data_IF_665466975534
#
_entry.id   IF_665466975534
#
_cell.length_a   1.000
_cell.length_b   1.000
_cell.length_c   1.000
_cell.angle_alpha   90.00
_cell.angle_beta   90.00
_cell.angle_gamma   90.00
#
_symmetry.space_group_name_H-M   'P 1'
#
loop_
_entity.id
_entity.type
_entity.pdbx_description
1 polymer ?
#
# COMPACT_ATOMS: atom_id res chain seq x y z
N UNK A 1 -25.81 -41.68 -29.36
CA UNK A 1 -26.74 -41.59 -29.04
C UNK A 1 -25.64 -40.75 -27.64
N UNK A 2 -26.17 -39.37 -27.74
CA UNK A 2 -25.68 -38.48 -26.83
C UNK A 2 -25.76 -38.49 -25.52
N UNK A 3 -24.85 -38.35 -24.37
CA UNK A 3 -24.72 -37.86 -22.97
C UNK A 3 -24.29 -36.93 -22.29
N UNK A 4 -24.39 -35.22 -23.11
CA UNK A 4 -23.71 -34.27 -22.58
C UNK A 4 -23.93 -34.18 -21.06
N UNK A 5 -22.62 -34.04 -20.25
CA UNK A 5 -22.50 -33.52 -19.09
C UNK A 5 -21.67 -32.32 -19.14
N UNK A 6 -22.52 -31.19 -19.09
CA UNK A 6 -21.93 -29.77 -19.06
C UNK A 6 -21.78 -30.16 -17.28
N UNK A 7 -21.24 -30.07 -16.36
CA UNK A 7 -20.64 -29.43 -15.10
C UNK A 7 -20.01 -27.94 -15.09
N UNK A 8 -20.82 -26.80 -15.19
CA UNK A 8 -20.86 -25.30 -14.85
C UNK A 8 -20.30 -26.04 -13.70
N UNK A 9 -18.75 -24.96 -13.54
CA UNK A 9 -18.51 -25.17 -12.29
C UNK A 9 -18.07 -23.35 -12.06
N UNK A 10 -19.32 -22.72 -11.70
CA UNK A 10 -19.58 -21.73 -11.04
C UNK A 10 -18.69 -21.28 -9.78
N UNK A 11 -17.51 -20.54 -10.29
CA UNK A 11 -16.90 -19.66 -9.53
C UNK A 11 -17.74 -19.06 -8.43
N UNK A 12 -17.61 -19.27 -7.36
CA UNK A 12 -18.38 -18.57 -5.73
C UNK A 12 -17.45 -18.01 -5.47
N UNK A 13 -17.37 -16.51 -6.06
CA UNK A 13 -17.06 -15.33 -5.89
C UNK A 13 -17.28 -14.57 -4.43
N UNK A 14 -16.38 -15.27 -3.58
CA UNK A 14 -16.87 -14.45 -2.34
C UNK A 14 -16.53 -13.02 -1.96
N UNK A 15 -17.64 -12.16 -2.80
CA UNK A 15 -17.44 -10.68 -2.12
C UNK A 15 -17.72 -10.90 -0.87
N UNK A 16 -16.57 -10.56 -0.19
CA UNK A 16 -16.95 -10.05 1.19
C UNK A 16 -17.13 -8.64 1.55
N UNK A 17 -18.76 -8.50 1.25
CA UNK A 17 -19.06 -7.08 1.57
C UNK A 17 -18.49 -6.59 3.04
N UNK A 18 -17.99 -6.01 2.94
CA UNK A 18 -17.48 -5.47 4.19
C UNK A 18 -18.60 -4.24 4.24
N UNK A 19 -18.97 -4.98 5.38
CA UNK A 19 -20.80 -4.41 5.80
C UNK A 19 -19.98 -2.35 6.07
N UNK A 20 -20.65 -1.76 5.89
CA UNK A 20 -19.85 0.13 6.19
C UNK A 20 -20.25 -0.18 7.73
N UNK A 21 -19.40 0.01 8.62
CA UNK A 21 -19.44 0.96 9.65
C UNK A 21 -19.19 2.26 9.40
N UNK A 22 -20.13 2.94 9.50
CA UNK A 22 -20.09 4.70 9.13
C UNK A 22 -19.27 5.34 10.20
N UNK A 23 -18.31 5.30 10.62
CA UNK A 23 -17.16 5.37 11.54
C UNK A 23 -15.81 5.67 11.25
N UNK A 24 -16.40 6.52 10.18
CA UNK A 24 -14.20 6.77 8.92
C UNK A 24 -13.55 7.68 10.51
N UNK A 25 -12.89 7.10 11.04
CA UNK A 25 -12.47 7.22 12.29
C UNK A 25 -12.02 8.96 12.26
N UNK A 26 -12.18 9.55 12.96
CA UNK A 26 -12.03 11.02 13.13
C UNK A 26 -11.30 11.22 14.17
N UNK A 27 -10.25 12.28 13.55
CA UNK A 27 -9.18 12.92 15.10
C UNK A 27 -9.64 14.59 15.39
N UNK A 28 -9.90 14.48 16.58
CA UNK A 28 -10.11 16.27 17.11
C UNK A 28 -8.43 16.71 16.86
N UNK A 29 -9.26 18.02 15.96
CA UNK A 29 -8.32 18.98 15.09
C UNK A 29 -7.43 18.21 13.72
N UNK A 30 -8.10 17.72 13.49
CA UNK A 30 -7.78 17.40 12.14
C UNK A 30 -8.89 18.39 11.05
N UNK A 31 -8.17 19.07 10.00
CA UNK A 31 -8.49 19.45 9.17
C UNK A 31 -9.67 18.73 7.83
N UNK A 32 -10.64 19.54 7.77
CA UNK A 32 -11.99 18.80 6.99
C UNK A 32 -11.75 19.31 5.64
N UNK A 33 -11.62 18.46 4.58
CA UNK A 33 -11.91 18.55 3.15
C UNK A 33 -12.19 17.80 2.46
N UNK A 34 -12.36 18.52 0.99
CA UNK A 34 -12.40 16.96 0.02
C UNK A 34 -11.28 16.17 -0.47
N UNK A 35 -11.31 15.05 -1.20
CA UNK A 35 -10.43 14.17 -1.83
C UNK A 35 -9.47 15.23 -2.76
N UNK A 36 -9.87 16.28 -3.69
CA UNK A 36 -9.48 17.36 -4.48
C UNK A 36 -8.51 17.86 -3.67
N UNK A 37 -9.21 19.14 -2.94
CA UNK A 37 -8.44 19.50 -1.84
C UNK A 37 -7.57 19.17 -1.64
N UNK A 38 -7.11 18.27 -0.93
CA UNK A 38 -6.45 17.11 -0.02
C UNK A 38 -5.27 16.78 -0.82
N UNK A 39 -5.62 16.50 -1.89
CA UNK A 39 -4.59 15.90 -3.19
C UNK A 39 -3.57 17.02 -4.08
N UNK A 40 -4.48 18.42 -4.08
CA UNK A 40 -3.72 19.72 -4.23
C UNK A 40 -2.95 19.97 -3.62
N UNK A 41 -3.21 19.83 -1.84
CA UNK A 41 -2.29 20.40 -1.08
C UNK A 41 -0.95 19.40 -0.94
N UNK A 42 -1.39 18.70 -1.04
CA UNK A 42 -0.01 17.28 -0.93
C UNK A 42 1.05 17.40 -2.33
N UNK A 43 0.37 17.36 -3.63
CA UNK A 43 0.90 17.71 -4.52
C UNK A 43 2.20 18.44 -5.28
N UNK A 44 2.88 18.21 -5.51
CA UNK A 44 3.83 19.12 -6.49
C UNK A 44 3.99 18.78 -8.10
N UNK A 45 3.57 17.62 -8.28
CA UNK A 45 3.09 17.30 -9.82
C UNK A 45 1.86 16.75 -9.91
N UNK A 46 1.25 16.86 -11.43
CA UNK A 46 -0.01 15.97 -12.06
C UNK A 46 0.52 14.25 -11.29
N UNK A 47 1.65 14.48 -12.04
CA UNK A 47 1.91 12.52 -11.43
C UNK A 47 1.75 12.29 -10.00
N UNK A 48 1.70 13.07 -8.62
CA UNK A 48 1.87 13.26 -7.49
C UNK A 48 0.27 12.80 -7.36
N UNK A 49 -0.04 13.81 -7.49
CA UNK A 49 -2.06 13.89 -8.37
C UNK A 49 -2.32 13.17 -7.94
N UNK A 50 -2.77 12.42 -9.18
CA UNK A 50 -3.00 11.30 -9.91
C UNK A 50 -2.75 10.26 -8.83
N UNK A 51 -1.58 10.32 -8.30
CA UNK A 51 -1.18 8.52 -7.21
C UNK A 51 -1.70 9.55 -6.19
N UNK A 52 -1.95 10.27 -5.68
CA UNK A 52 -2.76 10.63 -4.85
C UNK A 52 -4.41 10.31 -4.41
N UNK A 53 -4.83 10.44 -6.03
CA UNK A 53 -6.06 9.99 -6.36
C UNK A 53 -6.28 8.80 -5.78
N UNK A 54 -5.66 8.08 -7.01
CA UNK A 54 -5.48 6.61 -6.84
C UNK A 54 -5.97 5.98 -5.35
N UNK A 55 -4.83 6.45 -4.49
CA UNK A 55 -4.55 6.12 -2.95
C UNK A 55 -6.07 6.53 -2.52
N UNK A 56 -6.88 7.20 -2.33
CA UNK A 56 -8.19 7.95 -1.97
C UNK A 56 -9.02 7.49 -2.80
N UNK A 57 -9.08 6.26 -3.95
CA UNK A 57 -10.11 6.00 -4.79
C UNK A 57 -10.89 5.55 -3.92
N UNK A 58 -10.76 4.54 -2.64
CA UNK A 58 -11.90 4.29 -2.10
C UNK A 58 -12.96 4.95 -1.13
N UNK A 59 -12.41 6.34 -0.55
CA UNK A 59 -13.21 6.94 -0.06
C UNK A 59 -14.35 7.42 -0.65
N UNK A 60 -15.65 6.62 0.07
CA UNK A 60 -17.11 7.41 -0.51
C UNK A 60 -17.19 8.58 -0.76
N UNK A 61 -17.92 8.86 -1.48
CA UNK A 61 -18.19 10.09 -1.63
C UNK A 61 -17.52 11.25 -1.56
N UNK A 62 -16.14 11.25 -2.34
CA UNK A 62 -15.22 12.31 -2.99
C UNK A 62 -15.27 13.67 -3.03
N UNK A 63 -16.65 13.94 -2.72
CA UNK A 63 -16.93 15.49 -3.62
C UNK A 63 -17.06 16.28 -1.89
N UNK A 64 -17.63 15.41 -1.17
CA UNK A 64 -18.01 15.76 0.21
C UNK A 64 -16.57 16.00 0.95
N UNK A 65 -16.52 16.68 2.23
CA UNK A 65 -15.44 16.83 2.95
C UNK A 65 -15.40 15.94 4.09
N UNK A 66 -14.20 15.47 4.26
CA UNK A 66 -13.85 14.12 4.99
C UNK A 66 -12.66 14.50 6.04
N UNK A 67 -12.41 14.53 7.13
CA UNK A 67 -11.49 14.48 8.17
C UNK A 67 -10.27 14.17 7.43
N UNK A 68 -9.13 15.16 7.92
CA UNK A 68 -7.79 14.26 6.86
C UNK A 68 -7.25 13.21 7.42
N UNK A 69 -7.51 12.63 9.12
CA UNK A 69 -6.78 11.45 9.26
C UNK A 69 -7.50 10.48 8.59
N UNK A 70 -8.85 10.54 7.94
CA UNK A 70 -9.17 9.49 6.84
C UNK A 70 -8.46 9.15 6.00
N UNK A 71 -8.26 10.51 5.11
CA UNK A 71 -6.95 10.23 4.04
C UNK A 71 -5.42 9.48 4.61
N UNK A 72 -5.34 9.84 5.69
CA UNK A 72 -4.08 9.67 6.41
C UNK A 72 -3.77 7.86 6.23
N UNK A 73 -5.29 7.61 7.23
CA UNK A 73 -5.00 6.31 7.29
C UNK A 73 -5.66 5.30 5.52
N UNK A 74 -6.12 6.13 4.63
CA UNK A 74 -6.67 5.38 3.20
C UNK A 74 -5.29 4.92 2.91
N UNK A 75 -4.44 6.21 2.64
CA UNK A 75 -2.91 5.91 1.97
C UNK A 75 -2.14 5.07 2.84
N UNK A 76 -1.73 5.05 4.04
CA UNK A 76 -1.14 4.27 4.38
C UNK A 76 -1.61 3.09 4.49
N UNK A 77 -2.99 2.54 4.35
CA UNK A 77 -3.41 1.10 4.07
C UNK A 77 -3.46 0.68 2.34
N UNK A 78 -3.49 1.79 1.86
CA UNK A 78 -3.30 1.12 0.38
C UNK A 78 -1.38 1.19 0.28
N UNK A 79 -0.68 1.95 0.94
CA UNK A 79 0.74 1.41 0.48
C UNK A 79 0.81 0.32 1.02
N UNK A 80 0.44 -0.44 2.78
CA UNK A 80 0.59 -1.67 2.90
C UNK A 80 -0.26 -2.59 1.99
N UNK A 81 -1.28 -2.18 1.20
CA UNK A 81 -1.46 -3.40 0.31
C UNK A 81 -1.23 -3.33 -0.39
N UNK A 82 -0.01 -2.51 -1.25
CA UNK A 82 0.69 -2.53 -2.28
C UNK A 82 1.74 -3.57 -1.95
N UNK A 83 2.87 -3.21 -0.85
CA UNK A 83 3.89 -3.39 0.37
C UNK A 83 3.84 -5.37 0.24
N UNK A 84 2.61 -5.94 0.72
CA UNK A 84 1.84 -7.31 0.58
C UNK A 84 1.87 -7.87 -0.38
N UNK A 85 1.15 -7.24 -1.81
CA UNK A 85 1.45 -7.58 -2.92
C UNK A 85 2.53 -7.97 -3.34
N UNK A 86 3.77 -7.11 -3.29
CA UNK A 86 4.71 -7.50 -4.14
C UNK A 86 5.77 -8.39 -3.03
N UNK A 87 5.40 -8.57 -1.47
CA UNK A 87 6.29 -9.78 -0.94
C UNK A 87 5.37 -11.28 -1.46
N UNK A 88 4.39 -10.59 -1.72
CA UNK A 88 3.58 -12.24 -2.50
C UNK A 88 4.00 -12.38 -3.62
N UNK A 89 4.58 -11.97 -4.48
CA UNK A 89 5.10 -11.86 -5.95
C UNK A 89 6.55 -12.45 -5.27
N UNK A 90 7.27 -12.01 -4.68
CA UNK A 90 8.75 -12.25 -3.96
C UNK A 90 8.33 -13.65 -3.48
N UNK A 91 7.35 -14.35 -2.69
CA UNK A 91 7.06 -15.74 -2.10
C UNK A 91 7.06 -16.47 -3.26
N UNK A 92 6.21 -15.89 -4.73
CA UNK A 92 6.02 -17.08 -5.71
C UNK A 92 7.23 -17.21 -6.61
N UNK A 93 8.16 -16.43 -6.59
CA UNK A 93 9.53 -16.41 -7.23
C UNK A 93 10.05 -17.21 -6.63
N UNK A 94 10.32 -17.38 -4.99
CA UNK A 94 11.14 -17.94 -4.29
C UNK A 94 10.34 -19.72 -4.21
N UNK A 95 8.93 -19.51 -4.32
CA UNK A 95 8.45 -21.17 -3.85
C UNK A 95 7.90 -21.69 -5.43
N UNK A 96 6.92 -20.91 -6.40
CA UNK A 96 6.54 -21.14 -7.18
C UNK A 96 7.07 -22.39 -8.18
N UNK A 97 8.38 -22.96 -7.87
CA UNK A 97 8.89 -23.42 -9.09
C UNK A 97 9.42 -23.02 -10.34
N UNK A 98 9.82 -22.37 -10.35
CA UNK A 98 10.65 -21.47 -11.61
C UNK A 98 11.78 -21.92 -11.80
N UNK A 99 12.07 -22.82 -12.55
CA UNK A 99 13.37 -23.44 -12.99
C UNK A 99 14.33 -22.37 -13.20
N UNK A 100 14.04 -20.96 -13.64
CA UNK A 100 14.39 -20.01 -13.85
C UNK A 100 14.95 -18.61 -13.40
N UNK A 101 15.12 -19.29 -11.86
CA UNK A 101 15.46 -18.61 -11.06
C UNK A 101 16.43 -18.57 -10.54
N UNK A 102 17.48 -17.99 -10.79
CA UNK A 102 19.15 -18.46 -10.17
C UNK A 102 18.80 -18.30 -8.82
N UNK A 103 20.16 -18.71 -7.97
CA UNK A 103 20.65 -19.03 -6.75
C UNK A 103 20.38 -17.57 -6.20
N UNK A 104 21.38 -16.53 -7.12
CA UNK A 104 21.40 -14.89 -6.27
C UNK A 104 19.85 -14.00 -6.62
N UNK A 105 19.33 -14.48 -7.37
CA UNK A 105 17.98 -14.23 -7.16
C UNK A 105 16.89 -14.66 -6.42
N UNK A 106 17.38 -15.91 -6.36
CA UNK A 106 16.56 -16.52 -4.92
C UNK A 106 17.04 -15.63 -3.52
N UNK A 107 18.16 -15.68 -3.40
CA UNK A 107 18.40 -15.15 -2.28
C UNK A 107 18.66 -13.69 -1.87
N UNK A 108 18.13 -12.61 -2.74
CA UNK A 108 17.57 -11.74 -3.62
C UNK A 108 16.05 -11.07 -3.16
N UNK A 109 15.58 -12.48 -3.82
CA UNK A 109 14.02 -12.33 -3.45
C UNK A 109 13.86 -12.71 -2.03
N UNK A 110 14.49 -13.47 -0.95
CA UNK A 110 14.27 -13.89 0.11
C UNK A 110 14.78 -12.58 1.13
N UNK A 111 15.59 -12.17 0.84
CA UNK A 111 15.95 -10.84 1.53
C UNK A 111 15.05 -9.89 1.46
N UNK A 112 14.71 -9.59 0.06
CA UNK A 112 12.83 -9.10 -0.36
C UNK A 112 12.17 -9.21 0.57
N UNK A 113 11.68 -10.36 1.20
CA UNK A 113 10.41 -11.01 1.79
C UNK A 113 10.40 -10.49 3.20
N UNK A 114 11.53 -10.79 3.95
CA UNK A 114 12.48 -10.16 4.98
C UNK A 114 12.11 -8.81 5.11
N UNK A 115 12.41 -7.90 4.34
CA UNK A 115 12.30 -6.11 4.41
C UNK A 115 10.97 -5.85 3.85
N UNK A 116 10.13 -6.49 3.27
CA UNK A 116 8.91 -6.50 2.86
C UNK A 116 7.76 -6.86 3.61
N UNK A 117 7.98 -7.98 4.97
CA UNK A 117 7.45 -8.61 6.28
C UNK A 117 7.76 -7.39 7.39
N UNK A 118 8.93 -6.73 7.43
CA UNK A 118 9.21 -5.55 8.33
C UNK A 118 8.75 -4.08 8.07
N UNK A 119 8.34 -3.78 7.21
CA UNK A 119 8.00 -2.61 5.86
C UNK A 119 6.40 -2.85 6.84
N UNK A 120 5.80 -4.14 6.24
CA UNK A 120 4.22 -4.15 6.76
C UNK A 120 4.12 -3.83 8.00
N UNK A 121 4.54 -4.65 8.71
CA UNK A 121 5.12 -4.09 10.77
C UNK A 121 4.95 -2.91 11.09
N UNK A 122 6.12 -2.53 10.05
CA UNK A 122 5.92 -0.62 10.70
C UNK A 122 4.97 -0.08 9.97
N UNK A 123 4.16 0.00 8.90
CA UNK A 123 3.13 0.48 8.63
C UNK A 123 2.12 -0.40 9.30
N UNK A 124 2.03 -0.99 9.83
CA UNK A 124 0.82 -1.51 10.80
C UNK A 124 1.06 -0.73 11.89
N UNK A 125 2.01 -0.26 12.42
CA UNK A 125 1.83 0.52 13.78
C UNK A 125 1.91 1.54 13.50
N UNK A 126 2.09 2.29 12.23
CA UNK A 126 1.61 3.14 11.74
C UNK A 126 -0.33 3.84 11.64
N UNK A 127 -0.28 3.05 11.00
CA UNK A 127 -2.36 2.63 10.53
C UNK A 127 -2.54 2.87 11.98
N UNK A 128 -2.32 1.98 13.33
CA UNK A 128 -3.01 1.72 14.75
C UNK A 128 -2.48 3.13 15.29
N UNK A 129 -1.41 4.02 15.25
CA UNK A 129 -1.53 5.11 15.72
C UNK A 129 -2.38 6.13 15.11
N UNK A 130 -2.25 6.21 14.45
CA UNK A 130 -3.09 6.76 13.51
C UNK A 130 -4.83 6.65 13.63
N UNK A 131 -5.16 5.17 13.50
CA UNK A 131 -6.65 4.95 14.11
C UNK A 131 -6.76 5.00 15.71
N UNK A 132 -5.93 5.16 16.24
CA UNK A 132 -5.74 5.66 17.58
C UNK A 132 -5.84 7.61 18.33
N UNK A 133 -5.51 8.20 17.03
CA UNK A 133 -5.28 9.54 17.19
C UNK A 133 -3.96 9.78 18.25
N UNK A 134 -3.07 9.16 17.70
CA UNK A 134 -1.54 8.89 18.48
C UNK A 134 -0.94 9.54 16.69
N UNK A 135 -0.37 11.03 17.48
CA UNK A 135 0.41 11.42 16.40
C UNK A 135 2.29 11.17 16.50
N UNK A 136 2.20 10.78 17.35
CA UNK A 136 3.60 10.75 17.89
C UNK A 136 4.51 9.73 17.36
N UNK A 137 5.71 10.05 17.01
CA UNK A 137 6.63 9.52 16.04
C UNK A 137 5.91 8.63 14.65
N UNK A 138 5.30 9.04 14.21
CA UNK A 138 4.66 8.94 12.55
C UNK A 138 5.90 8.74 11.54
N UNK A 139 6.59 9.95 11.92
CA UNK A 139 8.10 10.18 10.19
C UNK A 139 8.56 8.99 10.56
N UNK A 140 9.06 8.69 12.20
CA UNK A 140 10.10 7.44 12.15
C UNK A 140 9.34 6.08 11.35
N UNK A 141 8.05 5.91 11.86
CA UNK A 141 7.58 4.38 11.22
C UNK A 141 7.33 4.60 9.75
N UNK A 142 7.33 5.61 9.54
CA UNK A 142 7.27 6.13 7.99
C UNK A 142 8.58 5.45 7.40
N UNK A 143 9.44 6.35 7.59
CA UNK A 143 10.73 6.44 7.14
C UNK A 143 11.37 5.02 7.48
N UNK A 144 10.94 4.20 8.26
CA UNK A 144 11.47 3.22 8.32
C UNK A 144 10.50 1.75 7.38
N UNK A 145 9.44 1.99 7.25
CA UNK A 145 8.95 1.39 5.79
C UNK A 145 9.61 1.68 4.42
N UNK A 146 10.24 2.72 4.38
CA UNK A 146 10.56 3.20 3.31
C UNK A 146 11.87 2.88 3.27
N UNK A 147 12.50 2.86 4.10
CA UNK A 147 14.22 2.33 3.82
C UNK A 147 13.56 0.70 3.86
N UNK A 148 13.16 -0.06 4.10
CA UNK A 148 13.36 -1.76 3.83
C UNK A 148 12.96 -1.68 2.75
N UNK A 149 11.36 -1.05 1.96
CA UNK A 149 11.34 -1.14 0.83
C UNK A 149 12.44 -0.82 -0.11
N UNK A 150 13.70 0.30 0.46
CA UNK A 150 14.70 0.92 -0.57
C UNK A 150 15.73 -0.67 -0.27
N UNK A 151 15.64 -1.04 0.15
CA UNK A 151 17.17 -2.18 0.96
C UNK A 151 16.19 -3.16 -0.09
N UNK A 152 15.18 -3.79 -0.11
CA UNK A 152 14.72 -4.43 -1.94
C UNK A 152 15.27 -4.21 -2.77
N UNK A 153 14.65 -2.93 -3.02
CA UNK A 153 15.03 -1.74 -4.65
C UNK A 153 16.63 -2.26 -4.89
N UNK A 154 17.24 -2.19 -4.02
CA UNK A 154 18.40 -1.78 -4.11
C UNK A 154 19.53 -2.99 -4.44
N UNK A 155 18.76 -4.54 -3.76
CA UNK A 155 19.01 -5.73 -4.14
C UNK A 155 18.44 -5.94 -5.74
N UNK A 156 17.02 -6.08 -5.71
CA UNK A 156 16.26 -6.10 -7.41
C UNK A 156 16.86 -5.51 -8.65
N UNK A 157 17.51 -4.16 -8.04
CA UNK A 157 18.03 -3.20 -9.29
C UNK A 157 18.92 -4.16 -9.81
N UNK A 158 20.28 -5.02 -8.40
CA UNK A 158 21.31 -5.40 -9.46
C UNK A 158 21.00 -6.60 -10.36
N UNK A 159 20.22 -7.25 -10.25
CA UNK A 159 19.62 -8.37 -11.19
C UNK A 159 18.98 -8.07 -12.80
N UNK A 160 19.75 -9.15 -13.09
CA UNK A 160 19.01 -9.01 -14.60
C UNK A 160 17.52 -8.66 -14.69
N UNK A 161 17.37 -7.65 -14.99
CA UNK A 161 15.56 -7.79 -15.28
C UNK A 161 14.72 -7.70 -14.08
N UNK A 162 14.96 -7.81 -13.32
CA UNK A 162 13.78 -8.43 -11.80
C UNK A 162 12.42 -8.48 -12.42
N UNK A 163 11.11 -8.84 -12.17
CA UNK A 163 9.85 -9.05 -12.46
C UNK A 163 9.60 -8.08 -11.80
N UNK A 164 9.66 -7.82 -10.10
CA UNK A 164 9.39 -7.49 -9.05
C UNK A 164 9.64 -5.75 -9.08
N UNK A 165 10.70 -5.10 -9.99
CA UNK A 165 11.51 -4.00 -9.69
C UNK A 165 10.25 -2.96 -10.06
N UNK A 166 9.62 -3.10 -10.90
CA UNK A 166 8.47 -1.68 -10.80
C UNK A 166 7.54 -1.80 -9.88
N UNK A 167 7.18 -2.89 -9.23
CA UNK A 167 6.68 -3.19 -7.82
C UNK A 167 7.04 -2.05 -6.80
N UNK A 168 8.35 -2.66 -6.48
CA UNK A 168 9.37 -1.96 -5.77
C UNK A 168 9.43 -0.63 -5.69
N UNK A 169 9.39 -0.04 -7.07
CA UNK A 169 9.12 1.78 -7.34
C UNK A 169 7.51 2.24 -6.81
N UNK A 170 6.71 1.20 -7.43
CA UNK A 170 5.14 1.70 -6.81
C UNK A 170 4.96 1.40 -5.28
N UNK A 171 5.46 0.81 -4.78
CA UNK A 171 5.38 0.88 -3.26
C UNK A 171 6.14 1.85 -2.02
N UNK A 172 7.10 2.34 -3.42
CA UNK A 172 8.39 3.23 -2.44
C UNK A 172 7.40 4.83 -2.60
N UNK A 173 6.78 4.80 -4.00
CA UNK A 173 6.20 5.90 -4.24
C UNK A 173 4.81 6.06 -3.24
N UNK A 174 4.38 5.11 -2.96
CA UNK A 174 2.85 4.87 -2.18
C UNK A 174 3.26 5.48 -0.23
N UNK A 175 4.15 4.64 0.02
CA UNK A 175 4.47 5.36 0.90
C UNK A 175 5.30 6.36 1.28
N UNK A 176 5.91 7.06 0.54
CA UNK A 176 6.19 8.23 0.30
C UNK A 176 4.87 8.89 0.43
N UNK A 177 4.41 9.06 -0.50
CA UNK A 177 2.84 9.72 -0.47
C UNK A 177 2.01 9.59 0.53
N UNK A 178 1.77 8.35 1.36
CA UNK A 178 1.17 8.25 2.56
C UNK A 178 1.47 9.40 3.31
N UNK A 179 3.21 9.02 3.54
CA UNK A 179 4.06 9.83 4.45
C UNK A 179 3.72 11.38 4.17
N UNK A 180 3.80 11.94 3.14
CA UNK A 180 3.44 13.50 2.46
C UNK A 180 1.98 13.69 3.06
N UNK A 181 0.91 13.22 3.12
CA UNK A 181 -0.16 13.36 3.08
C UNK A 181 -0.55 13.54 4.78
N UNK A 182 -0.03 12.59 5.49
CA UNK A 182 0.04 12.36 6.82
C UNK A 182 0.68 13.55 7.58
N UNK A 183 1.87 13.79 7.15
CA UNK A 183 2.88 15.44 7.77
C UNK A 183 2.39 16.38 7.01
N UNK A 184 1.69 16.89 5.92
CA UNK A 184 0.98 17.96 4.99
C UNK A 184 -0.26 18.12 5.71
N UNK A 185 -1.15 17.02 5.91
CA UNK A 185 -2.54 17.08 6.58
C UNK A 185 -2.98 16.95 7.69
N UNK A 186 -1.89 16.50 8.64
CA UNK A 186 -1.83 16.51 10.20
C UNK A 186 -1.10 17.29 10.45
N UNK A 187 -0.12 17.88 10.33
CA UNK A 187 0.96 18.79 10.80
C UNK A 187 1.80 18.36 11.97
N UNK A 188 2.29 16.83 11.13
CA UNK A 188 2.98 15.48 12.11
C UNK A 188 4.78 15.75 11.54
#
# INVERSE_FOLDING_TARGET
MNTMSSLLLGLLILAVAVAGDDNLKTCPGAPWMTVESACRNVSGTQAMYDTCKDALREIPNPLSDHDATVYALAAASSALASAAATEDAAIRLVHGGSEKVSGEEKDAYEECIEAYTTAGHAMVAVIDKLGACGFGDLAGGYLDVIVDIESCRDRVLKLTASPIYGMVLVDRNKAGLAFIITKKLLGV
#
